data_IF_448473512735
#
_entry.id   IF_448473512735
#
_cell.length_a   1.000
_cell.length_b   1.000
_cell.length_c   1.000
_cell.angle_alpha   90.00
_cell.angle_beta   90.00
_cell.angle_gamma   90.00
#
_symmetry.space_group_name_H-M   'P 1'
#
loop_
_entity.id
_entity.type
_entity.pdbx_description
1 polymer ?
#
# COMPACT_ATOMS: atom_id res chain seq x y z
N UNK A 1 20.20 0.46 -9.36
CA UNK A 1 19.89 0.72 -7.87
C UNK A 1 18.85 1.39 -7.49
N UNK A 2 17.22 0.74 -6.87
CA UNK A 2 16.35 1.30 -6.78
C UNK A 2 16.71 1.54 -5.39
N UNK A 3 16.63 2.76 -4.36
CA UNK A 3 16.88 2.92 -3.07
C UNK A 3 15.47 2.39 -2.50
N UNK A 4 14.73 1.91 -1.32
CA UNK A 4 13.76 1.74 -1.00
C UNK A 4 13.14 0.28 -1.21
N UNK A 5 13.50 -0.49 -2.33
CA UNK A 5 13.25 -1.41 -2.00
C UNK A 5 13.72 -2.74 -1.47
N UNK A 6 12.88 -3.84 -1.10
CA UNK A 6 13.81 -4.75 -0.62
C UNK A 6 14.09 -5.93 -1.89
N UNK A 7 15.64 -6.25 -1.43
CA UNK A 7 16.62 -6.94 -2.78
C UNK A 7 16.81 -6.16 -3.92
N UNK A 8 16.80 -4.67 -4.17
CA UNK A 8 17.01 -3.82 -4.98
C UNK A 8 15.43 -3.89 -6.77
N UNK A 9 14.79 -5.36 -6.35
CA UNK A 9 13.81 -5.28 -7.26
C UNK A 9 12.86 -4.20 -7.95
N UNK A 10 12.79 -3.74 -9.16
CA UNK A 10 11.80 -3.30 -9.51
C UNK A 10 10.53 -3.56 -8.99
N UNK A 11 9.19 -3.19 -8.49
CA UNK A 11 7.96 -3.54 -8.87
C UNK A 11 6.61 -2.36 -8.98
N UNK A 12 5.68 -3.22 -9.63
CA UNK A 12 4.80 -2.61 -10.30
C UNK A 12 3.61 -2.60 -9.20
N UNK A 13 2.54 -2.04 -8.93
CA UNK A 13 1.59 -1.82 -7.87
C UNK A 13 0.58 -1.51 -9.04
N UNK A 14 -0.71 -1.90 -8.76
CA UNK A 14 -1.75 -1.73 -9.76
C UNK A 14 -2.37 -0.47 -8.89
N UNK A 15 -2.85 0.76 -9.51
CA UNK A 15 -3.54 2.02 -9.52
C UNK A 15 -4.77 1.53 -9.82
N UNK A 16 -5.67 1.71 -8.65
CA UNK A 16 -7.11 0.97 -8.98
C UNK A 16 -8.13 2.36 -9.46
N UNK A 17 -7.77 3.44 -8.30
CA UNK A 17 -8.26 4.66 -8.72
C UNK A 17 -7.09 5.95 -9.23
N UNK A 18 -7.37 5.98 -10.44
CA UNK A 18 -6.55 6.72 -11.25
C UNK A 18 -6.10 8.40 -11.21
N UNK A 19 -7.67 8.55 -10.83
CA UNK A 19 -7.70 10.04 -10.74
C UNK A 19 -7.34 10.65 -9.08
N UNK A 20 -7.66 9.77 -8.14
CA UNK A 20 -7.77 9.83 -6.55
C UNK A 20 -5.57 9.45 -6.38
N UNK A 21 -5.46 8.87 -7.17
CA UNK A 21 -3.90 8.59 -7.02
C UNK A 21 -3.40 9.68 -7.56
N UNK A 22 -3.50 9.84 -9.51
CA UNK A 22 -2.62 11.63 -9.34
C UNK A 22 -2.70 12.61 -8.80
N UNK A 23 -4.33 12.71 -8.20
CA UNK A 23 -4.00 13.96 -7.09
C UNK A 23 -3.41 14.00 -5.81
N UNK A 24 -3.14 12.57 -5.04
CA UNK A 24 -2.40 12.65 -4.19
C UNK A 24 -0.91 12.34 -4.47
N UNK A 25 -0.37 12.36 -5.75
CA UNK A 25 1.27 12.44 -5.79
C UNK A 25 1.08 13.93 -6.50
N UNK A 26 0.58 14.58 -7.01
CA UNK A 26 0.49 15.66 -7.67
C UNK A 26 0.88 16.54 -6.09
N UNK A 27 -0.29 16.81 -5.46
CA UNK A 27 -0.03 17.38 -3.97
C UNK A 27 1.37 16.67 -3.31
N UNK A 28 1.70 15.73 -2.94
CA UNK A 28 2.97 14.82 -2.72
C UNK A 28 4.26 15.49 -3.07
N UNK A 29 4.14 15.64 -4.70
CA UNK A 29 5.24 16.72 -5.52
C UNK A 29 5.25 18.06 -4.98
N UNK A 30 4.56 19.11 -4.89
CA UNK A 30 4.07 19.77 -4.50
C UNK A 30 5.48 20.80 -3.07
N UNK A 31 4.49 19.17 -2.00
CA UNK A 31 4.95 19.14 -0.86
C UNK A 31 6.34 19.16 -0.85
N UNK A 32 6.92 17.93 -1.33
CA UNK A 32 8.21 18.02 -1.56
C UNK A 32 8.85 19.05 -2.20
N UNK A 33 8.31 19.54 -3.09
CA UNK A 33 9.28 20.71 -3.76
C UNK A 33 9.62 21.97 -3.08
N UNK A 34 8.34 21.98 -1.66
CA UNK A 34 9.03 23.32 -1.12
C UNK A 34 9.52 22.64 0.17
N UNK A 35 9.66 21.15 0.40
CA UNK A 35 10.58 20.70 1.51
C UNK A 35 11.52 19.86 1.18
N UNK A 36 13.19 20.69 0.07
CA UNK A 36 14.09 20.40 -0.05
C UNK A 36 14.37 18.71 -0.40
N UNK A 37 12.78 18.82 -1.35
CA UNK A 37 13.04 17.20 -2.25
C UNK A 37 11.96 15.86 -1.24
N UNK A 38 11.96 16.27 -0.13
CA UNK A 38 11.31 15.53 1.29
C UNK A 38 9.29 15.54 1.56
N UNK A 39 8.65 14.69 1.50
CA UNK A 39 7.71 14.61 2.13
C UNK A 39 7.60 15.34 3.48
N UNK A 40 8.89 14.66 4.41
CA UNK A 40 9.04 15.16 6.10
C UNK A 40 10.19 15.39 5.69
N UNK A 41 10.82 16.44 5.78
CA UNK A 41 12.45 17.28 6.11
C UNK A 41 12.52 17.40 7.66
N UNK A 42 13.29 16.25 7.70
CA UNK A 42 13.71 16.74 9.23
C UNK A 42 14.97 16.12 9.34
N UNK A 43 15.77 16.38 10.32
CA UNK A 43 17.12 16.51 10.47
C UNK A 43 17.69 14.82 10.30
N UNK A 44 16.72 14.16 10.87
CA UNK A 44 17.35 12.45 10.72
C UNK A 44 16.04 11.60 10.53
N UNK A 45 16.15 10.31 10.42
CA UNK A 45 15.16 9.45 10.13
C UNK A 45 14.45 9.24 11.35
N UNK A 46 15.04 9.22 12.37
CA UNK A 46 14.05 9.08 13.64
C UNK A 46 13.40 10.01 13.78
N UNK A 47 13.58 11.48 13.53
CA UNK A 47 12.48 12.61 13.73
C UNK A 47 11.48 12.58 12.75
N UNK A 48 11.75 11.93 11.85
CA UNK A 48 11.22 11.58 9.96
C UNK A 48 10.08 10.87 10.73
N UNK A 49 10.32 9.71 11.61
CA UNK A 49 9.40 8.76 11.14
C UNK A 49 8.49 8.62 12.77
N UNK A 50 9.55 9.82 13.51
CA UNK A 50 8.51 10.54 14.55
C UNK A 50 7.00 11.89 14.33
N UNK A 51 7.08 12.48 13.30
CA UNK A 51 6.76 13.39 12.68
C UNK A 51 5.32 11.97 11.65
N UNK A 52 5.98 11.38 11.02
CA UNK A 52 4.80 10.44 10.46
C UNK A 52 3.95 9.99 11.54
N UNK A 53 4.49 9.26 12.20
CA UNK A 53 3.49 8.32 13.15
C UNK A 53 2.87 9.26 14.17
N UNK A 54 3.00 10.97 14.47
CA UNK A 54 2.16 12.33 15.01
C UNK A 54 1.15 12.07 14.36
N UNK A 55 0.90 12.34 12.59
CA UNK A 55 0.20 12.62 11.78
C UNK A 55 -0.52 11.48 11.44
N UNK A 56 0.33 10.57 11.20
CA UNK A 56 -0.91 9.17 11.28
C UNK A 56 -1.83 8.66 12.48
N UNK A 57 -1.77 9.00 13.67
CA UNK A 57 -2.32 9.11 14.58
C UNK A 57 -3.25 10.22 14.96
N UNK A 58 -3.13 11.18 14.18
CA UNK A 58 -4.39 12.64 14.45
C UNK A 58 -4.70 12.45 12.79
N UNK A 59 -4.75 11.76 12.18
CA UNK A 59 -5.76 10.55 10.88
C UNK A 59 -6.46 9.52 11.07
N UNK A 60 -6.85 9.29 12.61
CA UNK A 60 -7.30 8.06 13.68
C UNK A 60 -6.43 6.52 13.02
N UNK A 61 -5.17 6.82 12.12
CA UNK A 61 -4.57 5.40 12.35
C UNK A 61 -3.79 4.53 13.22
N UNK A 62 -4.77 4.22 14.56
CA UNK A 62 -4.15 4.00 15.93
C UNK A 62 -4.69 2.46 16.07
N UNK A 63 -4.39 1.49 16.70
CA UNK A 63 -4.74 -0.04 17.53
C UNK A 63 -5.19 -0.64 16.02
N UNK A 64 -6.46 -1.51 15.62
CA UNK A 64 -6.74 -1.89 14.79
C UNK A 64 -6.41 -1.42 12.87
N UNK A 65 -6.73 -0.07 13.71
CA UNK A 65 -6.80 0.79 12.24
C UNK A 65 -5.21 1.17 12.15
N UNK A 66 -4.31 0.72 12.58
CA UNK A 66 -2.70 1.08 11.92
C UNK A 66 -2.19 1.59 10.82
N UNK A 67 -1.19 2.08 10.44
CA UNK A 67 -1.17 2.17 8.60
C UNK A 67 -0.98 0.75 8.55
N UNK A 68 -0.73 -0.40 8.91
CA UNK A 68 -0.87 -1.84 8.33
C UNK A 68 -2.09 -2.03 7.88
N UNK A 69 -3.41 -1.88 8.46
CA UNK A 69 -4.70 -1.92 7.74
C UNK A 69 -4.98 -1.27 6.31
N UNK A 70 -3.97 -0.29 6.37
CA UNK A 70 -4.24 0.19 5.16
C UNK A 70 -4.19 -0.70 3.68
N UNK A 71 -2.76 -1.42 4.17
CA UNK A 71 -2.08 -2.13 3.44
C UNK A 71 -3.68 -3.25 3.28
N UNK A 72 -3.99 -3.94 4.31
CA UNK A 72 -5.28 -4.77 3.91
C UNK A 72 -6.33 -3.87 2.94
N UNK A 73 -6.73 -3.04 3.08
CA UNK A 73 -8.04 -2.20 2.32
C UNK A 73 -7.71 -2.35 1.17
N UNK A 74 -6.00 -1.89 0.83
CA UNK A 74 -5.89 -2.10 -0.93
C UNK A 74 -5.80 -3.27 -0.77
N UNK A 75 -5.55 -4.62 -0.48
CA UNK A 75 -5.67 -5.54 -1.21
C UNK A 75 -6.95 -6.27 -1.38
N UNK A 76 -7.76 -5.44 -0.37
CA UNK A 76 -8.93 -6.32 -0.80
C UNK A 76 -9.63 -5.15 -2.13
N UNK A 77 -9.49 -4.29 -2.07
CA UNK A 77 -10.17 -3.59 -3.23
C UNK A 77 -9.55 -3.85 -4.62
N UNK A 78 -7.90 -4.24 -4.76
CA UNK A 78 -7.40 -4.87 -5.54
C UNK A 78 -7.82 -6.26 -6.00
N UNK A 79 -8.43 -7.11 -4.95
CA UNK A 79 -8.66 -8.06 -5.59
C UNK A 79 -9.88 -8.00 -6.50
N UNK A 80 -11.13 -7.21 -5.80
CA UNK A 80 -12.60 -6.69 -6.76
C UNK A 80 -12.06 -5.78 -7.68
N UNK A 81 -10.95 -5.28 -7.69
CA UNK A 81 -10.42 -4.63 -9.39
C UNK A 81 -9.91 -5.77 -10.23
N UNK A 82 -8.94 -6.80 -9.86
CA UNK A 82 -8.68 -7.99 -11.11
C UNK A 82 -9.89 -8.74 -11.11
N UNK A 83 -10.78 -9.38 -9.75
CA UNK A 83 -11.67 -10.19 -10.06
C UNK A 83 -12.43 -10.30 -11.36
N UNK A 84 -12.73 -8.94 -11.51
CA UNK A 84 -13.85 -8.54 -12.51
C UNK A 84 -13.38 -9.12 -14.09
N UNK A 85 -12.17 -9.74 -14.39
CA UNK A 85 -11.40 -9.67 -15.78
C UNK A 85 -10.29 -11.60 -15.27
N UNK A 86 -10.63 -11.71 -13.86
CA UNK A 86 -9.29 -12.78 -13.73
C UNK A 86 -10.06 -14.30 -12.81
N UNK A 87 -9.81 -15.16 -12.91
CA UNK A 87 -9.82 -15.90 -12.28
C UNK A 87 -9.07 -15.80 -10.77
N UNK A 88 -9.94 -16.41 -9.60
CA UNK A 88 -9.81 -16.57 -7.93
C UNK A 88 -8.13 -16.75 -7.81
N UNK A 89 -7.73 -17.52 -8.92
CA UNK A 89 -6.51 -18.09 -8.52
C UNK A 89 -5.45 -16.74 -8.98
N UNK A 90 -5.78 -16.34 -10.41
CA UNK A 90 -4.84 -15.38 -10.76
C UNK A 90 -5.08 -13.81 -10.59
N UNK A 91 -6.32 -14.04 -9.61
CA UNK A 91 -6.59 -12.44 -8.83
C UNK A 91 -5.89 -12.49 -7.32
N UNK A 92 -5.55 -13.78 -6.19
CA UNK A 92 -4.71 -13.98 -5.85
C UNK A 92 -3.58 -13.77 -5.92
N UNK A 93 -2.88 -14.47 -7.45
CA UNK A 93 -1.62 -13.86 -7.57
C UNK A 93 -1.05 -12.70 -7.79
N UNK A 94 -1.90 -11.76 -8.98
CA UNK A 94 -1.54 -10.19 -9.09
C UNK A 94 -1.74 -9.48 -7.53
N UNK A 95 -2.48 -9.25 -6.60
CA UNK A 95 -2.39 -9.22 -5.31
C UNK A 95 -1.50 -9.22 -5.20
N UNK A 96 -0.85 -10.55 -4.75
CA UNK A 96 0.38 -10.67 -4.07
C UNK A 96 1.92 -10.06 -4.54
N UNK A 97 1.54 -10.16 -5.89
CA UNK A 97 2.33 -9.25 -6.73
C UNK A 97 2.31 -7.85 -6.46
N UNK A 98 1.36 -7.29 -6.66
CA UNK A 98 1.29 -5.92 -6.40
C UNK A 98 1.64 -5.24 -4.77
N UNK A 99 1.76 -6.54 -3.65
CA UNK A 99 2.17 -6.01 -2.19
C UNK A 99 3.80 -6.41 -2.13
N UNK A 100 4.14 -6.92 -3.44
CA UNK A 100 5.37 -7.20 -3.65
C UNK A 100 5.96 -8.19 -2.69
N UNK A 101 4.90 -9.24 -2.86
CA UNK A 101 5.50 -10.24 -2.19
C UNK A 101 6.10 -11.71 -2.83
N UNK A 102 6.01 -11.38 -4.39
CA UNK A 102 5.90 -12.43 -5.63
C UNK A 102 4.84 -12.99 -5.68
N UNK A 103 4.38 -13.95 -6.69
CA UNK A 103 3.10 -14.86 -7.24
C UNK A 103 3.27 -16.12 -5.98
N UNK A 104 4.60 -16.64 -4.93
CA UNK A 104 4.08 -18.01 -4.73
C UNK A 104 3.50 -17.63 -3.32
N UNK A 105 2.59 -16.63 -2.72
CA UNK A 105 2.29 -16.06 -1.35
C UNK A 105 0.61 -16.09 -1.45
N UNK A 106 0.15 -16.69 -2.32
CA UNK A 106 -1.38 -16.50 -2.15
C UNK A 106 -1.41 -17.02 -0.98
N UNK A 107 -1.04 -17.94 -0.34
CA UNK A 107 -1.95 -18.64 0.97
C UNK A 107 -1.86 -17.59 1.92
N UNK A 108 -1.37 -16.99 2.26
CA UNK A 108 -0.98 -15.46 3.09
C UNK A 108 -2.68 -14.67 2.41
N UNK A 109 -2.53 -14.13 1.05
CA UNK A 109 -3.73 -13.21 0.90
C UNK A 109 -4.86 -13.88 1.13
N UNK A 110 -4.78 -15.30 0.59
CA UNK A 110 -5.94 -16.09 1.24
C UNK A 110 -6.54 -15.53 2.68
N UNK A 111 -5.50 -16.11 3.41
CA UNK A 111 -5.55 -16.27 5.00
C UNK A 111 -5.90 -14.62 5.40
N UNK A 112 -5.49 -13.53 4.72
CA UNK A 112 -6.08 -12.38 5.28
C UNK A 112 -7.08 -11.58 4.46
N UNK A 113 -7.40 -12.09 3.74
CA UNK A 113 -8.13 -11.64 2.76
C UNK A 113 -10.02 -12.05 2.47
N UNK A 114 -9.69 -13.38 2.48
CA UNK A 114 -11.04 -14.32 2.55
C UNK A 114 -11.64 -14.93 3.84
N UNK A 115 -11.50 -14.20 4.83
CA UNK A 115 -12.58 -14.24 5.91
C UNK A 115 -13.66 -14.18 6.36
N UNK A 116 -14.17 -13.89 5.32
CA UNK A 116 -15.82 -13.80 4.99
C UNK A 116 -16.50 -14.48 3.54
N UNK A 117 -16.55 -15.53 3.28
CA UNK A 117 -17.64 -15.73 2.30
C UNK A 117 -17.57 -17.25 2.37
N UNK A 118 -17.30 -17.67 3.76
CA UNK A 118 -18.01 -19.04 4.28
C UNK A 118 -18.96 -18.59 5.70
N UNK A 119 -20.18 -18.52 5.22
CA UNK A 119 -20.71 -18.66 6.22
C UNK A 119 -22.42 -18.31 5.94
N UNK A 120 -22.80 -19.35 5.24
CA UNK A 120 -24.15 -19.47 4.88
C UNK A 120 -24.10 -21.01 4.71
#
# INVERSE_FOLDING_TARGET
MVFGTEGGRLRETTVIDREKTLNAINFAIKVAGENNGKLIDKHNLHQAIGLFRRVAMAAGLTGKNSPHSLRYAYAEDAAKFHGNTMSHKETLAMVSMDLGHADGRGRYISQVYYKNEQSE
#
